data_IF_738328855148
#
_entry.id   IF_738328855148
#
_cell.length_a   1.000
_cell.length_b   1.000
_cell.length_c   1.000
_cell.angle_alpha   90.00
_cell.angle_beta   90.00
_cell.angle_gamma   90.00
#
_symmetry.space_group_name_H-M   'P 1'
#
loop_
_entity.id
_entity.type
_entity.pdbx_description
1 polymer ?
#
# COMPACT_ATOMS: atom_id res chain seq x y z
N UNK A 1 -19.11 7.53 4.83
CA UNK A 1 -18.60 6.71 5.84
C UNK A 1 -18.48 5.68 5.04
N UNK A 2 -17.26 4.76 5.47
CA UNK A 2 -16.89 3.57 5.15
C UNK A 2 -16.65 2.55 6.22
N UNK A 3 -16.54 1.33 6.11
CA UNK A 3 -16.72 0.43 6.98
C UNK A 3 -14.95 0.32 7.10
N UNK A 4 -14.31 0.06 8.02
CA UNK A 4 -13.14 -0.69 8.22
C UNK A 4 -12.75 -2.23 7.96
N UNK A 5 -12.24 -2.68 7.10
CA UNK A 5 -11.78 -4.16 6.89
C UNK A 5 -10.92 -4.40 7.53
N UNK A 6 -10.85 -5.84 8.27
CA UNK A 6 -10.20 -6.74 8.91
C UNK A 6 -9.84 -7.87 8.44
N UNK A 7 -8.81 -8.47 8.70
CA UNK A 7 -8.62 -9.92 8.13
C UNK A 7 -9.63 -11.37 8.49
N UNK A 8 -9.78 -11.99 7.44
CA UNK A 8 -10.60 -13.06 7.23
C UNK A 8 -12.09 -12.54 6.45
N UNK A 9 -11.82 -11.43 6.26
CA UNK A 9 -13.34 -10.40 5.08
C UNK A 9 -12.92 -11.06 4.32
N UNK A 10 -14.06 -11.56 3.14
CA UNK A 10 -13.58 -11.74 1.78
C UNK A 10 -13.80 -10.77 1.21
N UNK A 11 -12.71 -11.02 -0.36
CA UNK A 11 -12.98 -10.18 -1.55
C UNK A 11 -13.46 -10.93 -2.57
N UNK A 12 -14.23 -10.17 -3.59
CA UNK A 12 -14.65 -10.64 -4.71
C UNK A 12 -14.21 -10.05 -5.56
N UNK A 13 -13.67 -11.74 -6.52
CA UNK A 13 -13.07 -11.72 -7.80
C UNK A 13 -13.50 -12.31 -9.32
N UNK A 14 -13.65 -11.10 -9.67
CA UNK A 14 -14.09 -11.51 -10.86
C UNK A 14 -13.29 -12.10 -12.46
N UNK A 15 -12.13 -12.27 -11.54
CA UNK A 15 -10.79 -13.08 -12.41
C UNK A 15 -11.21 -14.25 -13.43
N UNK A 16 -10.64 -15.10 -14.08
CA UNK A 16 -11.35 -16.06 -14.58
C UNK A 16 -9.52 -16.41 -15.41
N UNK A 17 -9.35 -17.53 -15.40
CA UNK A 17 -8.55 -18.17 -15.83
C UNK A 17 -8.30 -19.40 -16.58
N UNK A 18 -8.60 -19.67 -17.61
CA UNK A 18 -8.97 -20.69 -18.91
C UNK A 18 -10.32 -20.10 -18.61
N UNK A 19 -10.90 -21.60 -18.72
CA UNK A 19 -12.59 -21.50 -18.36
C UNK A 19 -12.66 -21.32 -16.95
N UNK A 20 -11.73 -21.46 -15.52
CA UNK A 20 -12.19 -21.08 -14.60
C UNK A 20 -12.51 -20.01 -13.51
N UNK A 21 -13.77 -19.66 -13.43
CA UNK A 21 -13.88 -18.25 -13.00
C UNK A 21 -12.98 -18.36 -11.42
N UNK A 22 -12.26 -17.11 -11.41
CA UNK A 22 -11.94 -17.06 -9.71
C UNK A 22 -13.36 -16.97 -8.82
N UNK A 23 -12.74 -17.75 -7.66
CA UNK A 23 -13.47 -17.26 -6.26
C UNK A 23 -13.04 -16.38 -5.57
N UNK A 24 -13.35 -15.68 -4.88
CA UNK A 24 -12.63 -14.39 -3.75
C UNK A 24 -12.74 -15.17 -2.46
N UNK A 25 -11.65 -15.33 -1.79
CA UNK A 25 -11.92 -15.94 -0.37
C UNK A 25 -11.36 -14.78 0.68
N UNK A 26 -10.90 -14.80 2.13
CA UNK A 26 -10.38 -14.03 2.89
C UNK A 26 -9.55 -13.35 2.58
N UNK A 27 -9.23 -12.11 3.38
CA UNK A 27 -7.92 -11.35 3.11
C UNK A 27 -6.88 -12.17 4.37
N UNK A 28 -6.03 -12.79 4.18
CA UNK A 28 -4.80 -13.60 4.70
C UNK A 28 -3.57 -12.80 5.89
N UNK A 29 -3.39 -11.27 5.02
CA UNK A 29 -2.65 -10.28 5.52
C UNK A 29 -1.34 -9.77 5.12
N UNK A 30 -0.25 -9.83 5.77
CA UNK A 30 -0.60 -9.43 7.26
C UNK A 30 -1.25 -8.92 8.15
N UNK A 31 -1.91 -7.95 7.40
CA UNK A 31 -2.50 -7.06 8.45
C UNK A 31 -1.61 -6.08 9.27
N UNK A 32 -2.31 -5.50 10.15
CA UNK A 32 -1.61 -4.59 11.06
C UNK A 32 -1.98 -5.61 12.82
N UNK A 33 -1.19 -6.45 13.26
CA UNK A 33 -1.54 -7.28 14.54
C UNK A 33 -1.75 -6.36 15.71
N UNK A 34 -0.87 -4.99 15.81
CA UNK A 34 -1.01 -3.91 16.55
C UNK A 34 -2.45 -3.22 16.69
N UNK A 35 -3.22 -3.69 15.56
CA UNK A 35 -4.50 -2.75 15.90
C UNK A 35 -5.58 -3.47 15.23
N UNK A 36 -6.28 -3.54 16.30
CA UNK A 36 -7.36 -5.24 16.34
C UNK A 36 -8.69 -3.96 16.24
N UNK A 37 -9.74 -4.89 15.22
CA UNK A 37 -11.23 -4.93 15.54
C UNK A 37 -11.77 -6.50 15.79
N UNK A 38 -12.56 -6.24 17.24
CA UNK A 38 -13.03 -7.69 17.15
C UNK A 38 -12.40 -8.56 17.91
N UNK A 39 -11.01 -8.38 17.97
CA UNK A 39 -9.54 -9.23 18.65
C UNK A 39 -9.15 -9.64 17.26
N UNK A 40 -9.66 -9.14 15.89
CA UNK A 40 -9.12 -9.67 14.13
C UNK A 40 -8.01 -8.43 13.65
N UNK A 41 -6.93 -8.40 13.38
CA UNK A 41 -5.97 -7.96 12.77
C UNK A 41 -6.70 -6.43 11.70
N UNK A 42 -6.67 -5.48 12.10
CA UNK A 42 -7.42 -4.27 10.80
C UNK A 42 -6.07 -4.86 9.19
N UNK A 43 -6.88 -4.93 8.38
CA UNK A 43 -6.29 -5.28 7.05
C UNK A 43 -5.77 -3.67 6.23
N UNK A 44 -4.44 -3.76 5.96
CA UNK A 44 -3.58 -2.62 5.07
C UNK A 44 -3.45 -2.61 4.30
N UNK A 45 -3.64 -2.25 3.36
CA UNK A 45 -3.32 -2.01 1.70
C UNK A 45 -1.96 -2.87 1.05
N UNK A 46 -1.96 -3.52 0.46
CA UNK A 46 -0.81 -4.81 -0.01
C UNK A 46 -1.10 -5.95 0.93
N UNK A 47 -1.83 -6.29 1.65
CA UNK A 47 -2.56 -7.44 2.31
C UNK A 47 -2.73 -8.15 0.47
N UNK A 48 -2.49 -9.59 1.36
CA UNK A 48 -2.78 -10.58 0.36
C UNK A 48 -4.36 -11.01 1.15
N UNK A 49 -5.02 -11.76 -0.07
CA UNK A 49 -6.35 -12.31 0.04
C UNK A 49 -6.00 -13.74 -1.23
N UNK A 50 -6.61 -14.90 -0.62
CA UNK A 50 -6.99 -16.30 -1.00
C UNK A 50 -8.06 -16.32 -2.18
N UNK A 51 -7.74 -16.42 -3.08
CA UNK A 51 -8.43 -16.59 -4.21
C UNK A 51 -7.92 -18.07 -4.60
N UNK A 52 -9.27 -18.61 -5.27
CA UNK A 52 -9.33 -19.94 -6.54
C UNK A 52 -8.35 -19.74 -7.81
N UNK A 53 -7.10 -19.15 -7.18
CA UNK A 53 -6.29 -18.88 -8.84
C UNK A 53 -5.17 -18.57 -7.63
N UNK A 54 -4.22 -18.11 -8.70
CA UNK A 54 -2.74 -17.21 -7.99
C UNK A 54 -3.90 -16.15 -6.51
N UNK A 55 -2.71 -16.00 -5.19
CA UNK A 55 -3.11 -14.49 -4.74
C UNK A 55 -3.27 -13.71 -5.23
N UNK A 56 -4.44 -13.16 -4.93
CA UNK A 56 -4.76 -11.69 -5.23
C UNK A 56 -4.36 -10.53 -3.79
N UNK A 57 -4.18 -9.53 -4.18
CA UNK A 57 -3.26 -8.44 -3.64
C UNK A 57 -4.86 -7.24 -3.24
N UNK A 58 -4.92 -6.08 -2.29
CA UNK A 58 -5.73 -5.46 -1.76
C UNK A 58 -4.70 -4.31 -2.41
N UNK A 59 -5.14 -3.81 -3.74
CA UNK A 59 -4.11 -2.15 -4.00
C UNK A 59 -4.76 -1.07 -4.13
N UNK A 60 -5.34 -1.15 -3.02
CA UNK A 60 -6.33 0.45 -2.25
C UNK A 60 -6.30 0.60 -1.17
N UNK A 61 -6.09 1.45 -0.83
CA UNK A 61 -6.23 1.74 0.88
C UNK A 61 -6.87 3.24 1.11
N UNK A 62 -7.26 3.46 2.25
CA UNK A 62 -7.78 4.59 2.62
C UNK A 62 -6.93 5.93 3.51
N UNK A 63 -5.93 7.07 3.08
CA UNK A 63 -5.13 7.59 3.15
C UNK A 63 -5.58 8.45 4.80
N UNK A 64 -6.88 8.67 4.61
CA UNK A 64 -7.41 9.09 5.93
C UNK A 64 -7.26 8.32 7.19
N UNK A 65 -6.95 7.62 7.27
CA UNK A 65 -5.95 6.64 8.39
C UNK A 65 -5.27 5.25 8.07
N UNK A 66 -4.08 5.70 8.82
CA UNK A 66 -2.73 4.82 8.01
C UNK A 66 -2.90 4.82 9.45
N UNK A 67 -1.91 3.01 9.15
CA UNK A 67 -1.55 2.20 10.73
C UNK A 67 -0.12 1.70 9.88
N UNK A 68 0.81 1.91 10.86
CA UNK A 68 2.17 1.33 10.61
C UNK A 68 2.65 1.97 9.49
N UNK A 69 2.07 3.41 8.87
CA UNK A 69 2.42 4.18 7.93
C UNK A 69 1.83 3.69 6.53
N UNK A 70 0.95 2.68 6.69
CA UNK A 70 -0.02 2.32 5.70
C UNK A 70 -1.28 2.79 5.48
N UNK A 71 -1.90 3.11 4.87
CA UNK A 71 -3.43 3.31 4.53
C UNK A 71 -4.46 2.02 4.91
N UNK A 72 -5.25 2.25 5.55
CA UNK A 72 -6.19 1.07 5.97
C UNK A 72 -6.99 0.44 4.97
N UNK A 73 -7.29 -0.38 4.93
CA UNK A 73 -8.24 -1.02 3.91
C UNK A 73 -9.66 -0.73 4.66
N UNK A 74 -11.09 -0.19 3.47
CA UNK A 74 -12.38 0.21 3.74
C UNK A 74 -13.04 -0.39 2.56
N UNK A 75 -14.06 -0.65 3.01
CA UNK A 75 -15.73 -1.16 1.80
C UNK A 75 -15.50 -0.41 0.76
N UNK A 76 -14.76 -1.95 -0.31
CA UNK A 76 -14.85 -1.02 -1.82
C UNK A 76 -13.77 -0.63 -2.19
N UNK A 77 -12.61 -0.99 -1.35
CA UNK A 77 -11.19 -0.98 -1.92
C UNK A 77 -11.16 -2.00 -2.87
N UNK A 78 -10.03 -1.84 -3.88
CA UNK A 78 -10.10 -2.66 -4.89
C UNK A 78 -8.92 -3.57 -4.80
N UNK A 79 -8.84 -4.53 -5.64
CA UNK A 79 -7.81 -5.86 -5.51
C UNK A 79 -7.17 -6.18 -7.08
N UNK A 80 -5.81 -6.47 -6.82
CA UNK A 80 -4.92 -6.73 -8.27
C UNK A 80 -5.76 -7.37 -9.29
N UNK A 81 -6.71 -8.31 -8.89
CA UNK A 81 -7.62 -8.90 -9.98
C UNK A 81 -8.65 -8.57 -10.40
N UNK A 82 -8.74 -6.81 -9.84
CA UNK A 82 -9.78 -6.37 -10.21
C UNK A 82 -11.12 -6.84 -9.65
N UNK A 83 -11.22 -7.34 -8.60
CA UNK A 83 -12.70 -7.32 -7.49
C UNK A 83 -12.28 -6.14 -6.49
N UNK A 84 -13.18 -6.52 -5.47
CA UNK A 84 -13.62 -5.76 -4.55
C UNK A 84 -13.34 -6.49 -2.66
N UNK A 85 -13.16 -5.34 -1.49
CA UNK A 85 -13.64 -5.72 -0.62
C UNK A 85 -15.37 -5.03 -0.39
N UNK A 86 -16.14 -6.58 -0.36
CA UNK A 86 -17.82 -5.79 -0.59
C UNK A 86 -18.24 -5.12 0.70
N UNK A 87 -17.61 -5.74 1.66
CA UNK A 87 -17.64 -5.28 3.33
C UNK A 87 -16.83 -5.24 4.68
N UNK A 88 -17.30 -4.25 5.10
CA UNK A 88 -16.34 -4.30 6.33
C UNK A 88 -17.32 -4.96 7.48
N UNK A 89 -16.46 -4.51 8.82
CA UNK A 89 -16.45 -4.79 10.11
C UNK A 89 -18.08 -4.06 10.35
N UNK A 90 -18.92 -4.59 10.64
CA UNK A 90 -20.62 -3.80 11.22
C UNK A 90 -20.09 -2.61 12.49
N UNK A 91 -20.76 -1.51 11.92
CA UNK A 91 -20.41 -0.21 13.09
C UNK A 91 -19.11 -0.20 13.26
N UNK A 92 -18.06 0.30 12.61
CA UNK A 92 -16.83 0.01 12.44
C UNK A 92 -16.56 1.28 11.35
N UNK A 93 -16.71 2.21 11.54
CA UNK A 93 -16.99 3.66 10.26
C UNK A 93 -15.33 4.38 10.18
N UNK A 94 -15.33 4.86 9.48
CA UNK A 94 -14.93 5.87 9.06
C UNK A 94 -15.62 7.12 8.70
N UNK A 95 -15.71 8.01 9.22
CA UNK A 95 -16.13 9.60 8.67
C UNK A 95 -15.19 10.59 8.61
N UNK A 96 -15.27 11.07 7.56
CA UNK A 96 -14.22 12.29 6.89
C UNK A 96 -15.21 13.96 6.89
N UNK A 97 -14.51 14.57 6.88
CA UNK A 97 -15.81 16.06 6.67
C UNK A 97 -15.80 16.10 5.08
N UNK A 98 -14.93 16.08 4.12
CA UNK A 98 -15.31 15.84 3.06
C UNK A 98 -14.94 14.34 2.74
N UNK A 99 -15.48 13.57 1.70
CA UNK A 99 -14.79 12.61 1.18
C UNK A 99 -13.66 12.25 0.36
N UNK A 100 -12.94 11.80 0.98
CA UNK A 100 -11.54 11.18 0.67
C UNK A 100 -11.47 9.91 -0.03
N UNK A 101 -10.79 9.91 -1.53
CA UNK A 101 -11.27 9.03 -2.33
C UNK A 101 -9.70 7.89 -1.55
N UNK A 102 -9.90 5.93 -1.92
CA UNK A 102 -8.98 5.83 -1.45
C UNK A 102 -8.10 5.45 -2.86
N UNK A 103 -6.34 5.80 -2.51
CA UNK A 103 -5.55 5.94 -2.97
C UNK A 103 -4.98 4.32 -3.40
N UNK A 104 -4.44 4.78 -4.98
CA UNK A 104 -4.09 3.16 -5.53
C UNK A 104 -2.33 2.79 -5.06
N UNK A 105 -1.76 1.53 -4.69
CA UNK A 105 -0.39 1.65 -4.81
C UNK A 105 0.04 2.00 -6.00
N UNK A 106 1.30 1.83 -6.00
CA UNK A 106 2.07 2.53 -7.21
C UNK A 106 2.04 1.18 -8.33
N UNK A 107 2.03 1.44 -9.41
CA UNK A 107 1.61 0.51 -10.52
C UNK A 107 1.96 -0.89 -10.85
N UNK A 108 3.73 -0.69 -10.28
CA UNK A 108 4.74 -1.50 -10.95
C UNK A 108 4.92 -2.20 -9.58
N UNK A 109 4.48 -1.82 -8.50
CA UNK A 109 4.21 -3.16 -7.54
C UNK A 109 3.37 -3.85 -7.26
N UNK A 110 2.18 -3.46 -8.30
CA UNK A 110 0.45 -4.18 -8.65
C UNK A 110 1.01 -5.48 -9.33
N UNK A 111 1.07 -6.88 -8.59
CA UNK A 111 0.98 -8.09 -9.67
C UNK A 111 -0.15 -8.46 -10.23
N UNK A 112 -0.76 -7.61 -11.50
CA UNK A 112 -2.00 -8.01 -12.29
C UNK A 112 -1.75 -9.25 -12.98
N UNK A 113 -3.28 -10.00 -13.11
CA UNK A 113 -2.80 -10.86 -14.00
C UNK A 113 -3.20 -10.12 -15.55
N UNK A 114 -2.31 -11.32 -16.35
CA UNK A 114 -1.93 -11.08 -17.68
C UNK A 114 -3.21 -11.57 -18.50
N UNK A 115 -4.48 -10.43 -18.88
CA UNK A 115 -5.28 -11.42 -19.70
C UNK A 115 -4.97 -11.40 -21.76
N UNK A 116 -4.91 -12.47 -21.74
CA UNK A 116 -4.74 -12.62 -23.41
C UNK A 116 -5.69 -12.96 -23.80
N UNK A 117 -5.82 -12.11 -25.12
CA UNK A 117 -6.50 -12.26 -26.68
C UNK A 117 -7.56 -13.29 -26.69
N UNK A 118 -6.36 -14.92 -26.12
CA UNK A 118 -7.34 -16.26 -26.18
C UNK A 118 -8.01 -16.52 -24.85
N UNK A 119 -7.26 -15.47 -23.53
CA UNK A 119 -8.59 -16.15 -22.29
C UNK A 119 -9.64 -15.22 -23.32
N UNK A 120 -10.01 -14.21 -23.51
CA UNK A 120 -11.46 -13.71 -24.00
C UNK A 120 -12.12 -14.80 -24.72
N UNK A 121 -11.98 -15.87 -25.49
CA UNK A 121 -11.99 -16.54 -26.67
C UNK A 121 -12.89 -18.15 -25.59
N UNK A 122 -12.06 -18.10 -25.02
CA UNK A 122 -12.40 -19.32 -23.64
C UNK A 122 -12.92 -18.78 -22.67
N UNK A 123 -12.89 -17.67 -22.14
CA UNK A 123 -14.02 -16.82 -21.37
C UNK A 123 -15.82 -17.11 -22.09
N UNK A 124 -15.61 -16.73 -23.03
CA UNK A 124 -16.84 -16.73 -23.67
C UNK A 124 -17.47 -18.03 -24.42
N UNK A 125 -16.87 -19.24 -23.82
CA UNK A 125 -17.54 -20.57 -24.37
C UNK A 125 -17.57 -20.67 -23.43
N UNK A 126 -17.16 -20.34 -22.04
CA UNK A 126 -17.18 -21.18 -20.47
C UNK A 126 -17.90 -20.05 -20.32
N UNK A 127 -18.87 -19.35 -20.49
CA UNK A 127 -20.00 -18.17 -20.08
C UNK A 127 -19.47 -16.87 -19.03
N UNK A 128 -18.58 -17.19 -18.66
CA UNK A 128 -17.38 -16.40 -17.96
C UNK A 128 -17.11 -14.53 -18.65
N UNK A 129 -17.06 -14.50 -19.55
CA UNK A 129 -16.82 -13.49 -20.21
C UNK A 129 -17.08 -12.30 -19.42
N UNK A 130 -18.05 -11.79 -19.22
CA UNK A 130 -19.03 -10.74 -18.15
C UNK A 130 -17.56 -10.51 -17.41
N UNK A 131 -17.65 -11.87 -16.22
CA UNK A 131 -16.77 -11.72 -15.01
C UNK A 131 -15.16 -11.15 -15.74
N UNK A 132 -14.71 -11.98 -16.22
CA UNK A 132 -13.19 -11.55 -17.12
C UNK A 132 -13.22 -10.25 -17.79
N UNK A 133 -14.02 -9.20 -18.54
CA UNK A 133 -14.50 -8.36 -19.07
C UNK A 133 -14.73 -7.25 -17.83
N UNK A 134 -14.85 -7.39 -16.79
CA UNK A 134 -15.11 -6.49 -15.84
C UNK A 134 -13.40 -6.06 -14.88
N UNK A 135 -13.20 -7.86 -14.93
CA UNK A 135 -11.69 -7.67 -14.83
C UNK A 135 -10.62 -6.82 -14.80
N UNK A 136 -10.49 -6.99 -16.05
CA UNK A 136 -9.73 -6.13 -17.15
C UNK A 136 -10.06 -4.51 -16.93
N UNK A 137 -12.00 -4.19 -17.03
CA UNK A 137 -11.96 -2.72 -16.88
C UNK A 137 -11.78 -2.21 -15.73
N UNK A 138 -11.43 -2.80 -14.51
CA UNK A 138 -11.41 -2.33 -13.33
C UNK A 138 -9.93 -2.57 -13.18
N UNK A 139 -9.17 -3.23 -13.26
CA UNK A 139 -7.19 -3.01 -13.81
C UNK A 139 -7.10 -2.20 -14.59
N UNK A 140 -7.56 -1.85 -15.81
CA UNK A 140 -7.69 -0.47 -16.36
C UNK A 140 -7.83 0.80 -15.60
N UNK A 141 -9.07 0.83 -14.92
CA UNK A 141 -9.37 2.00 -13.94
C UNK A 141 -8.31 2.22 -12.92
N UNK A 142 -7.85 1.00 -12.36
CA UNK A 142 -6.38 0.81 -11.56
C UNK A 142 -5.14 1.21 -11.86
N UNK A 143 -5.23 1.47 -13.33
CA UNK A 143 -3.98 2.26 -13.85
C UNK A 143 -4.33 2.96 -14.36
N UNK A 144 -5.10 3.96 -14.41
CA UNK A 144 -5.48 5.26 -14.91
C UNK A 144 -5.65 5.68 -13.36
N UNK A 145 -6.52 5.80 -12.39
CA UNK A 145 -5.76 6.45 -11.40
C UNK A 145 -4.79 6.29 -10.65
N UNK A 146 -3.84 5.33 -10.74
CA UNK A 146 -2.31 5.17 -10.29
C UNK A 146 -1.68 6.55 -10.89
N UNK A 147 -1.91 6.61 -12.36
CA UNK A 147 -1.15 7.93 -12.95
C UNK A 147 -1.95 9.52 -12.75
N UNK A 148 -3.15 9.28 -12.34
CA UNK A 148 -3.71 10.56 -11.91
C UNK A 148 -3.28 11.05 -10.45
N UNK A 149 -2.91 10.26 -9.95
CA UNK A 149 -2.73 10.54 -8.17
C UNK A 149 -1.25 11.65 -8.12
N UNK A 150 -1.70 12.69 -7.41
CA UNK A 150 -0.45 13.59 -6.56
C UNK A 150 0.41 12.90 -6.03
N UNK A 151 1.79 13.45 -6.34
CA UNK A 151 2.86 12.38 -5.71
C UNK A 151 2.49 12.64 -4.11
N UNK A 152 3.04 11.44 -3.26
CA UNK A 152 3.01 11.06 -2.15
C UNK A 152 3.55 10.31 -1.92
N UNK A 153 4.07 10.10 -0.52
CA UNK A 153 4.64 9.83 0.87
C UNK A 153 3.99 8.91 1.61
N UNK A 154 4.19 7.58 1.54
CA UNK A 154 3.96 7.44 2.70
C UNK A 154 4.45 5.70 3.38
N UNK A 155 4.00 5.21 4.33
CA UNK A 155 5.07 3.97 5.30
C UNK A 155 6.31 4.63 5.42
N UNK A 156 6.14 5.91 6.43
CA UNK A 156 7.33 6.69 6.32
C UNK A 156 7.74 6.00 8.21
N UNK A 157 9.29 5.72 7.37
CA UNK A 157 9.77 4.28 9.30
C UNK A 157 11.14 4.95 8.91
N UNK A 158 11.80 4.62 10.40
CA UNK A 158 13.37 4.84 10.66
C UNK A 158 13.92 3.57 10.69
N UNK A 159 14.73 3.17 10.09
CA UNK A 159 15.16 2.06 9.67
C UNK A 159 16.85 2.37 10.41
N UNK A 160 17.76 1.76 11.28
CA UNK A 160 19.05 2.07 12.56
C UNK A 160 20.07 0.76 12.28
N UNK A 161 21.42 0.98 11.50
CA UNK A 161 21.99 0.51 11.44
C UNK A 161 23.30 0.80 11.85
N UNK A 162 23.95 -0.36 12.91
CA UNK A 162 25.37 0.06 13.50
C UNK A 162 26.63 -0.46 12.61
N UNK A 163 27.29 0.38 12.24
CA UNK A 163 28.31 0.61 11.32
C UNK A 163 29.73 0.77 12.50
N UNK A 164 30.32 -0.68 12.19
CA UNK A 164 31.81 -0.52 12.97
C UNK A 164 32.87 -0.06 12.43
N UNK A 165 33.50 0.73 12.27
CA UNK A 165 34.46 1.29 11.38
C UNK A 165 36.16 0.93 12.15
N UNK A 166 37.23 1.12 11.17
CA UNK A 166 38.36 0.75 11.75
C UNK A 166 38.93 1.55 12.51
N UNK A 167 38.33 2.43 12.46
CA UNK A 167 39.31 3.96 13.39
C UNK A 167 38.64 3.48 15.09
N UNK A 168 37.94 2.46 15.49
CA UNK A 168 37.33 2.20 17.01
C UNK A 168 35.85 2.94 17.06
N UNK A 169 35.17 3.59 16.49
CA UNK A 169 34.34 4.33 16.97
C UNK A 169 32.78 3.75 16.43
N UNK A 170 31.89 3.67 16.97
CA UNK A 170 30.42 2.73 16.28
C UNK A 170 30.09 4.33 15.85
N UNK A 171 29.37 3.78 14.51
CA UNK A 171 28.97 5.27 14.27
C UNK A 171 27.28 4.41 14.30
N UNK A 172 26.54 5.30 13.87
CA UNK A 172 24.96 4.58 13.12
C UNK A 172 24.61 5.64 11.82
N UNK A 173 24.02 4.64 11.20
CA UNK A 173 23.51 4.77 9.81
C UNK A 173 22.22 4.20 10.13
N UNK A 174 21.56 5.83 10.02
CA UNK A 174 19.87 6.02 9.96
C UNK A 174 19.44 6.27 8.38
N UNK A 175 18.68 5.15 8.41
CA UNK A 175 18.02 5.66 6.86
C UNK A 175 16.54 5.99 7.28
N UNK A 176 15.78 6.66 6.57
CA UNK A 176 14.48 7.19 6.35
C UNK A 176 14.06 6.64 4.65
N UNK A 177 12.96 5.83 5.31
CA UNK A 177 12.77 4.85 4.41
C UNK A 177 10.81 5.23 4.33
N UNK A 178 10.12 4.98 3.02
CA UNK A 178 9.18 5.30 2.50
C UNK A 178 8.70 4.95 1.21
N UNK A 179 7.31 4.42 1.18
CA UNK A 179 6.75 4.27 0.11
C UNK A 179 6.27 5.35 -0.90
N UNK A 180 6.53 5.38 -2.08
CA UNK A 180 5.85 6.42 -2.90
C UNK A 180 4.40 5.65 -4.03
N UNK A 181 3.82 7.23 -4.58
CA UNK A 181 2.70 7.25 -5.36
C UNK A 181 2.65 8.36 -6.05
N UNK A 182 2.48 8.38 -7.18
CA UNK A 182 2.48 9.33 -8.50
C UNK A 182 3.71 10.07 -8.83
N UNK A 183 4.60 9.28 -8.00
CA UNK A 183 6.74 9.68 -8.40
C UNK A 183 7.06 8.86 -9.39
N UNK A 184 7.95 9.13 -10.47
CA UNK A 184 8.56 8.71 -11.71
C UNK A 184 9.24 7.75 -11.07
N UNK A 185 10.09 7.10 -11.78
CA UNK A 185 11.41 6.25 -11.43
C UNK A 185 12.39 7.62 -11.80
N UNK A 186 13.43 7.30 -10.54
CA UNK A 186 14.74 8.12 -10.33
C UNK A 186 14.31 9.76 -10.62
N UNK A 187 13.05 9.70 -9.73
CA UNK A 187 12.79 10.93 -9.17
C UNK A 187 12.95 11.40 -7.88
N UNK A 188 13.52 12.47 -7.16
CA UNK A 188 14.68 12.89 -6.33
C UNK A 188 12.81 13.72 -4.86
N UNK A 189 13.20 12.99 -3.80
CA UNK A 189 12.27 13.15 -2.81
C UNK A 189 13.48 13.34 -1.97
N UNK A 190 12.66 15.23 -1.49
CA UNK A 190 13.43 15.55 -0.31
C UNK A 190 12.63 15.44 1.32
N UNK A 191 13.45 14.82 2.08
CA UNK A 191 12.81 14.90 3.40
C UNK A 191 13.46 15.84 4.34
N UNK A 192 12.59 16.73 4.80
CA UNK A 192 13.41 17.23 5.65
C UNK A 192 13.01 17.13 7.32
N UNK A 193 13.44 16.90 7.98
CA UNK A 193 13.65 16.46 9.62
C UNK A 193 13.71 17.43 10.70
N UNK A 194 12.80 17.93 11.13
CA UNK A 194 12.53 18.93 12.19
C UNK A 194 12.71 18.46 13.43
N UNK A 195 14.10 18.62 14.19
CA UNK A 195 14.52 18.23 15.33
C UNK A 195 13.30 19.14 16.61
N UNK A 196 12.80 18.86 17.37
CA UNK A 196 12.11 19.07 18.45
C UNK A 196 12.91 19.57 19.83
N UNK A 197 13.92 19.54 19.61
CA UNK A 197 14.81 19.46 20.72
C UNK A 197 15.64 20.75 20.66
N UNK A 198 14.93 20.93 22.41
CA UNK A 198 16.04 22.62 22.38
C UNK A 198 16.99 22.28 23.40
N UNK A 199 17.88 22.41 22.85
CA UNK A 199 19.11 22.48 24.20
C UNK A 199 19.46 23.03 25.35
N UNK A 200 18.74 22.83 26.50
CA UNK A 200 18.27 23.31 27.70
C UNK A 200 19.61 24.25 28.45
N UNK A 201 21.47 23.81 27.31
CA UNK A 201 22.03 24.51 28.45
C UNK A 201 22.24 25.90 27.11
N UNK A 202 21.87 25.41 26.29
CA UNK A 202 22.69 26.61 25.20
C UNK A 202 21.83 27.38 24.38
N UNK A 203 19.64 26.71 24.35
CA UNK A 203 19.14 27.74 23.76
C UNK A 203 18.84 27.98 22.48
N UNK A 204 19.57 26.88 21.99
CA UNK A 204 19.61 26.81 20.15
C UNK A 204 18.76 25.66 19.67
N UNK A 205 17.95 26.02 19.05
CA UNK A 205 16.81 25.29 18.12
C UNK A 205 17.38 24.65 17.49
N UNK A 206 17.61 22.94 17.35
CA UNK A 206 18.64 22.18 16.75
C UNK A 206 17.86 22.71 14.86
N UNK A 207 19.07 22.57 14.33
CA UNK A 207 18.67 23.26 12.70
C UNK A 207 18.46 22.04 11.59
N UNK A 208 16.97 22.15 11.17
CA UNK A 208 16.35 21.28 9.99
C UNK A 208 17.59 20.71 9.55
N UNK A 209 17.49 18.91 9.26
CA UNK A 209 17.88 18.07 8.47
C UNK A 209 17.87 17.93 7.13
N UNK A 210 17.93 18.28 5.78
CA UNK A 210 17.76 18.12 4.61
C UNK A 210 18.39 16.32 4.31
N UNK A 211 17.33 15.43 3.94
CA UNK A 211 17.65 14.56 3.19
C UNK A 211 17.06 14.29 2.03
N UNK A 212 18.30 13.92 1.12
CA UNK A 212 17.60 13.36 -0.11
C UNK A 212 17.42 11.68 -0.77
N UNK A 213 16.47 11.39 -1.40
CA UNK A 213 16.79 9.90 -1.89
C UNK A 213 15.77 9.97 -2.91
N UNK A 214 16.46 8.73 -3.70
CA UNK A 214 15.52 8.69 -5.23
C UNK A 214 15.07 7.92 -5.10
N UNK A 215 13.75 7.52 -5.70
CA UNK A 215 12.96 6.74 -5.85
C UNK A 215 13.41 5.42 -6.91
N UNK A 216 13.24 4.63 -6.20
CA UNK A 216 13.47 2.83 -6.84
C UNK A 216 12.42 2.09 -6.48
N UNK A 217 12.08 1.73 -7.54
CA UNK A 217 11.05 0.48 -7.13
C UNK A 217 9.45 0.77 -6.58
N UNK A 218 9.38 2.15 -6.60
CA UNK A 218 8.30 2.93 -5.69
C UNK A 218 8.78 3.14 -4.20
N UNK A 219 9.61 2.69 -4.05
CA UNK A 219 10.33 3.27 -2.36
C UNK A 219 11.48 4.33 -2.45
N UNK A 220 11.31 4.99 -1.54
CA UNK A 220 12.78 5.81 -1.50
C UNK A 220 13.28 6.06 0.10
N UNK A 221 14.74 6.12 -0.40
CA UNK A 221 15.34 5.94 1.19
C UNK A 221 16.22 6.92 1.10
N UNK A 222 16.59 7.43 2.18
CA UNK A 222 17.50 8.46 2.27
C UNK A 222 18.36 8.11 3.75
N UNK A 223 19.86 8.17 3.31
CA UNK A 223 20.54 7.86 4.65
C UNK A 223 21.28 9.14 5.49
N UNK A 224 21.28 8.70 6.36
CA UNK A 224 22.08 9.91 7.10
C UNK A 224 22.95 9.52 8.20
N UNK A 225 24.38 9.73 8.32
CA UNK A 225 25.52 8.78 9.03
C UNK A 225 25.41 10.32 10.44
N UNK A 226 25.18 9.64 11.34
CA UNK A 226 25.29 10.02 13.21
C UNK A 226 26.81 9.63 13.45
N UNK A 227 27.91 10.55 13.95
CA UNK A 227 28.60 10.30 15.15
C UNK A 227 28.15 10.54 16.31
N UNK A 228 28.29 9.78 17.33
CA UNK A 228 27.63 9.96 18.67
C UNK A 228 29.22 10.13 19.14
#
# INVERSE_FOLDING_TARGET
>A
MKQIVTLNLNHICPMVTGVTPHVGGPIVGPGCPGVLVDGVPVSVMGDTCVCCGPPDMIVQGYPGVMVDGTPVVVQNCMTAHGGIIPTGVAGVVIGTAKPIKPITMNIRKIPFPKIRTIDNLVAAISGNLKNLRKAASNQDALRIQSSQEEPAIYNVHWEKEEIRTDEGYIKHKITVAADTIGFDEGETVTFTISPEYINPEFGKKTQDVELQGIVKDSHVTAEWIVKI
#
